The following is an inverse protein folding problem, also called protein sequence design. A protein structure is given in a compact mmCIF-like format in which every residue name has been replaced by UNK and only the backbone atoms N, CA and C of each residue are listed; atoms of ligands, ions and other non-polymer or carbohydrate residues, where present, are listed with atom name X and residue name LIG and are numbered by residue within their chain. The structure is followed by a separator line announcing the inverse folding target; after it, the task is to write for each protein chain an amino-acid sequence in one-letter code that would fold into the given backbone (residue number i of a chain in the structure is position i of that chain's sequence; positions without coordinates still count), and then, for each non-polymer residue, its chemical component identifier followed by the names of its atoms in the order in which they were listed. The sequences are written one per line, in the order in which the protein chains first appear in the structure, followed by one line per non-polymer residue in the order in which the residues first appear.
data_IF_728908895129
#
_entry.id   IF_728908895129
#
_cell.length_a   1.000
_cell.length_b   1.000
_cell.length_c   1.000
_cell.angle_alpha   90.00
_cell.angle_beta   90.00
_cell.angle_gamma   90.00
#
_symmetry.space_group_name_H-M   'P 1'
#
loop_
_entity.id
_entity.type
_entity.pdbx_description
1 polymer ?
#
# COMPACT_ATOMS: atom_id res chain seq x y z
N UNK A 1 -14.37 -16.80 5.87
CA UNK A 1 -13.21 -16.88 5.87
C UNK A 1 -12.70 -16.14 4.55
N UNK A 2 -11.89 -15.07 4.92
CA UNK A 2 -11.06 -14.28 4.19
C UNK A 2 -9.76 -15.33 4.55
N UNK A 3 -9.29 -15.97 3.69
CA UNK A 3 -7.59 -15.95 3.47
C UNK A 3 -6.76 -14.65 3.89
N UNK A 4 -5.86 -15.21 5.05
CA UNK A 4 -5.06 -13.75 5.31
C UNK A 4 -4.50 -13.37 4.29
N UNK A 5 -4.33 -12.00 3.57
CA UNK A 5 -3.78 -11.76 2.62
C UNK A 5 -2.35 -11.51 2.79
N UNK A 6 -1.37 -12.25 2.12
CA UNK A 6 -0.46 -11.21 3.03
C UNK A 6 1.01 -10.27 1.94
N UNK A 7 1.07 -9.34 2.53
CA UNK A 7 1.64 -8.27 1.69
C UNK A 7 3.45 -8.11 2.32
N UNK A 8 3.90 -8.16 1.26
CA UNK A 8 5.22 -8.26 1.68
C UNK A 8 6.15 -7.24 0.81
N UNK A 9 6.82 -5.85 1.59
CA UNK A 9 7.05 -4.61 1.51
C UNK A 9 8.89 -5.16 1.74
N UNK A 10 9.67 -4.16 0.88
CA UNK A 10 10.87 -4.23 1.04
C UNK A 10 11.65 -2.97 1.17
N UNK A 11 12.23 -2.38 2.07
CA UNK A 11 12.84 -1.06 2.23
C UNK A 11 13.57 -0.86 1.03
N UNK A 12 12.97 0.31 0.04
CA UNK A 12 13.18 0.83 -1.11
C UNK A 12 13.59 0.21 -2.27
N UNK A 13 12.84 -0.95 -2.06
CA UNK A 13 12.23 -1.63 -3.27
C UNK A 13 10.71 -1.14 -4.11
N UNK A 14 11.28 -0.78 -5.54
CA UNK A 14 10.18 -0.34 -6.57
C UNK A 14 8.87 -1.81 -6.68
N UNK A 15 9.13 -2.59 -5.69
CA UNK A 15 8.41 -3.68 -5.93
C UNK A 15 7.96 -3.94 -4.61
N UNK A 16 6.65 -5.00 -4.58
CA UNK A 16 6.48 -5.87 -3.20
C UNK A 16 5.24 -7.19 -3.83
N UNK A 17 5.38 -7.79 -2.95
CA UNK A 17 4.25 -9.17 -3.26
C UNK A 17 3.58 -9.33 -2.28
N UNK A 18 2.52 -9.48 -3.11
CA UNK A 18 0.75 -9.88 -2.99
C UNK A 18 0.51 -11.14 -3.32
N UNK A 19 0.46 -11.99 -1.59
CA UNK A 19 -0.06 -13.12 -2.14
C UNK A 19 0.48 -14.07 -3.17
N UNK A 20 2.03 -14.18 -3.56
CA UNK A 20 3.03 -14.18 -3.95
C UNK A 20 2.90 -14.03 -5.41
N UNK A 21 2.62 -12.68 -5.53
CA UNK A 21 2.52 -12.05 -6.88
C UNK A 21 2.99 -10.69 -6.71
N UNK A 22 4.10 -10.17 -7.88
CA UNK A 22 4.85 -9.18 -7.50
C UNK A 22 4.40 -7.61 -8.34
N UNK A 23 4.28 -6.98 -7.57
CA UNK A 23 3.16 -5.82 -7.84
C UNK A 23 4.26 -4.12 -7.67
N UNK A 24 4.59 -3.63 -8.71
CA UNK A 24 4.81 -2.62 -8.69
C UNK A 24 4.93 -1.63 -7.84
N UNK A 25 5.49 -0.84 -7.09
CA UNK A 25 5.03 0.64 -6.30
C UNK A 25 4.62 1.48 -7.37
N UNK A 26 4.18 3.02 -6.33
CA UNK A 26 3.98 3.82 -7.06
C UNK A 26 5.49 5.02 -5.79
N UNK A 27 5.82 4.25 -5.05
CA UNK A 27 7.02 5.12 -4.03
C UNK A 27 7.47 3.83 -3.59
N UNK A 28 9.10 3.48 -3.49
CA UNK A 28 9.20 2.17 -2.38
C UNK A 28 8.91 3.09 -1.06
N UNK A 29 8.82 1.79 -0.36
CA UNK A 29 8.60 2.12 1.37
C UNK A 29 10.11 2.24 2.32
N UNK A 30 10.18 3.51 2.66
CA UNK A 30 11.54 4.35 3.12
C UNK A 30 11.77 4.38 4.93
N UNK A 31 12.24 4.47 5.47
CA UNK A 31 12.73 4.66 6.88
C UNK A 31 12.98 6.06 7.24
N UNK A 32 11.70 6.50 7.91
CA UNK A 32 12.23 8.16 8.13
C UNK A 32 12.01 8.21 9.88
N UNK A 33 12.81 8.46 10.57
CA UNK A 33 12.91 9.45 12.01
C UNK A 33 12.40 7.97 12.76
N UNK A 34 12.55 6.14 12.11
CA UNK A 34 12.61 5.10 13.13
C UNK A 34 11.26 4.79 12.46
N UNK A 35 10.54 4.93 12.00
CA UNK A 35 9.40 4.83 11.01
C UNK A 35 9.35 4.35 9.46
N UNK A 36 9.17 3.07 9.06
CA UNK A 36 8.77 2.94 8.15
C UNK A 36 7.45 3.24 7.28
N UNK A 37 7.60 4.22 6.11
CA UNK A 37 6.34 4.65 5.85
C UNK A 37 6.44 3.93 4.63
N UNK A 38 5.24 3.81 4.30
CA UNK A 38 4.49 2.63 2.86
C UNK A 38 3.31 3.16 2.19
N UNK A 39 3.49 3.28 0.99
CA UNK A 39 2.13 3.81 -0.23
C UNK A 39 1.21 3.06 0.75
N UNK A 40 0.42 3.85 1.35
CA UNK A 40 -1.20 4.07 1.22
C UNK A 40 -2.10 3.18 0.62
N UNK A 41 -1.92 3.39 -0.91
CA UNK A 41 -3.02 3.23 -1.41
C UNK A 41 -2.36 1.55 -2.01
N UNK A 42 -1.30 1.36 -2.33
CA UNK A 42 -1.05 -0.15 -2.33
C UNK A 42 -1.17 -0.88 -1.37
N UNK A 43 -0.94 -0.73 0.10
CA UNK A 43 -2.16 -1.50 1.18
C UNK A 43 -3.29 -1.32 1.18
N UNK A 44 -4.18 -0.33 1.09
CA UNK A 44 -5.55 -0.45 1.27
C UNK A 44 -6.09 -1.47 0.09
N UNK A 45 -4.89 -1.41 -1.62
CA UNK A 45 -6.19 -2.00 -1.93
C UNK A 45 -5.54 -3.66 -2.10
N UNK A 46 -4.30 -3.60 -1.66
CA UNK A 46 -3.85 -5.05 -1.28
C UNK A 46 -5.02 -5.80 -0.40
N UNK A 47 -5.39 -5.02 0.43
CA UNK A 47 -6.21 -5.28 1.61
C UNK A 47 -7.13 -5.53 1.21
N UNK A 48 -7.40 -5.17 -0.22
CA UNK A 48 -9.28 -5.27 -0.61
C UNK A 48 -10.12 -3.55 -0.26
N UNK A 49 -9.77 -2.92 0.03
CA UNK A 49 -10.43 -1.17 0.10
C UNK A 49 -9.98 -0.94 -1.16
N UNK A 50 -10.83 0.24 -1.97
CA UNK A 50 -10.82 1.02 -2.57
C UNK A 50 -10.51 2.34 -2.34
N UNK A 51 -8.97 2.96 -2.74
CA UNK A 51 -8.95 4.01 -2.10
C UNK A 51 -9.35 5.38 -3.52
N UNK A 52 -9.66 5.98 -2.83
CA UNK A 52 -10.27 7.52 -3.39
C UNK A 52 -9.88 8.99 -3.14
N UNK A 53 -8.99 8.92 -4.33
CA UNK A 53 -8.04 10.78 -4.04
C UNK A 53 -9.42 11.79 -4.11
N UNK A 54 -9.60 12.72 -3.44
CA UNK A 54 -10.45 13.88 -3.55
C UNK A 54 -9.32 15.18 -3.78
N UNK A 55 -8.80 15.70 -4.42
CA UNK A 55 -8.03 16.73 -4.78
C UNK A 55 -8.98 17.62 -4.64
N UNK A 56 -9.43 18.51 -4.75
CA UNK A 56 -10.13 19.33 -4.21
C UNK A 56 -10.54 19.34 -2.73
N UNK A 57 -10.40 18.53 -1.58
CA UNK A 57 -10.42 18.98 -0.26
C UNK A 57 -9.40 18.44 -0.03
N UNK A 58 -8.08 17.82 -0.64
CA UNK A 58 -7.26 17.29 -0.27
C UNK A 58 -7.42 15.88 0.68
N UNK A 59 -8.59 15.12 0.43
CA UNK A 59 -8.97 14.32 1.19
C UNK A 59 -8.81 12.84 0.46
N UNK A 60 -8.56 11.85 1.31
CA UNK A 60 -8.06 10.04 1.07
C UNK A 60 -9.54 9.93 1.43
N UNK A 61 -10.21 9.04 0.75
CA UNK A 61 -11.44 8.15 1.07
C UNK A 61 -11.31 6.39 0.86
N UNK A 62 -11.51 6.19 1.87
CA UNK A 62 -10.82 4.74 1.86
C UNK A 62 -12.25 3.69 1.87
N UNK A 63 -12.99 2.75 1.26
CA UNK A 63 -13.86 2.32 1.01
C UNK A 63 -13.41 0.69 1.46
N UNK A 64 -14.10 -0.08 2.10
CA UNK A 64 -13.82 -1.48 2.59
C UNK A 64 -14.60 -2.56 1.07
#
# INVERSE_FOLDING_TARGET
RKDGQIVRLTIGAKEAVINGTVVPLDAPPELKNGTTMVPLRFLAEGLGANVQWVPEKKQVILRP
#
